data_IF_823648255927
#
_entry.id   IF_823648255927
#
_cell.length_a   1.000
_cell.length_b   1.000
_cell.length_c   1.000
_cell.angle_alpha   90.00
_cell.angle_beta   90.00
_cell.angle_gamma   90.00
#
_symmetry.space_group_name_H-M   'P 1'
#
loop_
_entity.id
_entity.type
_entity.pdbx_description
1 polymer ?
#
# COMPACT_ATOMS: atom_id res chain seq x y z
N UNK A 1 -33.05 73.06 9.07
CA UNK A 1 -33.73 71.56 8.81
C UNK A 1 -32.65 70.56 8.40
N UNK A 2 -31.92 69.57 9.70
CA UNK A 2 -31.17 68.77 9.66
C UNK A 2 -31.74 67.70 10.56
N UNK A 3 -32.58 66.65 10.05
CA UNK A 3 -33.05 65.42 10.89
C UNK A 3 -31.88 64.20 11.35
N UNK A 4 -31.63 64.00 12.46
CA UNK A 4 -30.60 63.67 13.38
C UNK A 4 -31.03 62.17 13.19
N UNK A 5 -30.51 60.93 12.10
CA UNK A 5 -30.73 59.80 12.02
C UNK A 5 -30.36 59.06 13.18
N UNK A 6 -30.92 58.37 14.05
CA UNK A 6 -30.77 57.68 15.03
C UNK A 6 -30.47 56.34 14.83
N UNK A 7 -29.33 55.59 14.38
CA UNK A 7 -29.20 54.31 14.17
C UNK A 7 -29.82 53.34 14.87
N UNK A 8 -30.46 52.90 14.97
CA UNK A 8 -30.96 51.34 16.30
C UNK A 8 -29.69 50.64 16.63
N UNK A 9 -29.25 50.68 17.71
CA UNK A 9 -28.35 49.23 17.94
C UNK A 9 -28.25 48.02 17.41
N UNK A 10 -27.67 47.79 15.95
CA UNK A 10 -28.08 46.17 15.61
C UNK A 10 -27.75 45.29 16.61
N UNK A 11 -29.09 44.61 16.93
CA UNK A 11 -28.95 43.65 17.69
C UNK A 11 -27.81 42.77 17.18
N UNK A 12 -26.51 42.92 18.27
CA UNK A 12 -25.29 41.67 18.12
C UNK A 12 -26.21 40.20 17.87
N UNK A 13 -26.18 39.66 17.29
CA UNK A 13 -26.14 38.36 17.58
C UNK A 13 -25.23 37.81 18.11
N UNK A 14 -26.42 37.31 19.10
CA UNK A 14 -24.81 37.00 20.11
C UNK A 14 -24.29 35.55 20.17
N UNK A 15 -23.56 35.61 19.31
CA UNK A 15 -22.53 34.18 19.51
C UNK A 15 -22.46 33.75 21.16
N UNK A 16 -23.21 32.91 21.37
CA UNK A 16 -22.93 32.48 22.54
C UNK A 16 -21.37 32.39 23.03
N UNK A 17 -21.18 32.38 24.22
CA UNK A 17 -19.58 32.74 23.87
C UNK A 17 -19.33 31.01 24.70
N UNK A 18 -18.29 30.76 23.59
CA UNK A 18 -17.98 28.94 23.63
C UNK A 18 -18.28 28.70 25.22
N UNK A 19 -18.72 27.98 25.87
CA UNK A 19 -19.31 27.81 27.16
C UNK A 19 -17.91 26.74 27.74
N UNK A 20 -17.33 26.48 28.88
CA UNK A 20 -15.95 26.12 29.31
C UNK A 20 -16.30 24.66 29.85
N UNK A 21 -17.10 23.91 29.04
CA UNK A 21 -18.03 23.00 29.22
C UNK A 21 -17.43 21.97 27.85
N UNK A 22 -16.84 20.41 28.13
CA UNK A 22 -16.59 19.97 27.34
C UNK A 22 -17.96 19.60 25.95
N UNK A 23 -17.49 19.74 24.95
CA UNK A 23 -18.60 19.63 23.87
C UNK A 23 -18.06 18.18 23.17
N UNK A 24 -19.45 17.29 23.09
CA UNK A 24 -19.36 16.39 23.24
C UNK A 24 -18.61 15.65 21.14
N UNK A 25 -18.57 16.91 20.63
CA UNK A 25 -17.55 16.46 19.30
C UNK A 25 -16.13 16.80 19.70
N UNK A 26 -15.34 17.47 21.00
CA UNK A 26 -14.27 17.55 20.73
C UNK A 26 -13.91 16.49 21.83
N UNK A 27 -14.96 15.99 22.62
CA UNK A 27 -14.05 14.49 23.04
C UNK A 27 -14.74 13.50 22.53
N UNK A 28 -15.21 13.24 21.58
CA UNK A 28 -15.54 12.50 20.35
C UNK A 28 -14.19 12.30 19.73
N UNK A 29 -13.47 13.49 19.23
CA UNK A 29 -12.32 13.48 18.49
C UNK A 29 -11.23 13.51 19.17
N UNK A 30 -11.19 13.40 20.39
CA UNK A 30 -9.87 13.18 21.18
C UNK A 30 -9.94 11.98 21.50
N UNK A 31 -11.22 10.99 21.81
CA UNK A 31 -11.31 9.19 21.89
C UNK A 31 -11.00 8.84 20.14
N UNK A 32 -11.20 9.48 19.09
CA UNK A 32 -10.80 9.10 17.86
C UNK A 32 -9.43 9.06 17.72
N UNK A 33 -8.92 10.07 18.31
CA UNK A 33 -7.11 10.24 18.20
C UNK A 33 -6.53 9.02 19.12
N UNK A 34 -7.54 9.08 20.28
CA UNK A 34 -6.23 7.94 21.16
C UNK A 34 -6.62 6.81 20.44
N UNK A 35 -7.60 5.91 19.81
CA UNK A 35 -7.94 5.11 19.33
C UNK A 35 -7.03 4.81 18.32
N UNK A 36 -6.91 5.48 16.81
CA UNK A 36 -6.02 5.88 16.11
C UNK A 36 -4.68 5.53 16.23
N UNK A 37 -3.96 6.25 17.71
CA UNK A 37 -2.62 5.93 18.08
C UNK A 37 -2.00 4.81 18.40
N UNK A 38 -3.39 3.91 19.39
CA UNK A 38 -3.18 2.85 19.93
C UNK A 38 -3.32 1.58 18.82
N UNK A 39 -3.89 1.87 17.58
CA UNK A 39 -4.25 1.23 16.04
C UNK A 39 -2.83 1.67 15.05
N UNK A 40 -2.49 2.71 14.99
CA UNK A 40 -1.85 3.03 14.04
C UNK A 40 -0.52 3.45 14.25
N UNK A 41 0.23 4.19 15.45
CA UNK A 41 0.92 4.90 15.44
C UNK A 41 1.59 3.92 16.90
N UNK A 42 3.29 4.12 16.95
CA UNK A 42 4.51 3.70 17.51
C UNK A 42 3.41 4.14 19.06
N UNK A 43 3.77 3.67 20.11
CA UNK A 43 3.34 4.13 21.66
C UNK A 43 4.73 5.30 21.87
N UNK A 44 4.18 6.31 21.99
CA UNK A 44 4.68 7.21 22.84
C UNK A 44 6.18 6.38 23.35
N UNK A 45 7.27 6.86 22.90
CA UNK A 45 8.59 6.58 23.75
C UNK A 45 8.85 7.70 24.74
N UNK A 46 9.02 7.96 25.83
CA UNK A 46 9.20 8.86 26.54
C UNK A 46 10.69 8.83 26.07
N UNK A 47 11.08 10.15 25.85
CA UNK A 47 12.49 10.38 25.83
C UNK A 47 13.31 9.68 27.09
N UNK A 48 13.95 8.88 26.86
CA UNK A 48 14.95 8.16 28.13
C UNK A 48 15.73 9.27 28.41
N UNK A 49 15.45 9.94 29.79
CA UNK A 49 16.10 11.21 29.73
C UNK A 49 16.75 11.14 30.75
N UNK A 50 17.61 9.56 31.64
CA UNK A 50 18.54 9.54 32.59
C UNK A 50 19.04 7.59 32.59
N UNK A 51 20.02 7.62 31.43
CA UNK A 51 20.77 6.21 31.91
C UNK A 51 22.08 7.12 31.34
N UNK A 52 23.06 6.55 32.80
CA UNK A 52 24.67 6.69 32.68
C UNK A 52 24.98 5.57 31.56
N UNK A 53 26.05 6.34 31.34
CA UNK A 53 26.60 5.11 30.01
C UNK A 53 27.84 4.25 30.47
N UNK A 54 27.02 3.28 31.49
CA UNK A 54 27.67 2.23 31.24
C UNK A 54 27.15 0.66 31.81
N UNK A 55 26.66 0.20 30.78
CA UNK A 55 26.53 -1.17 30.85
C UNK A 55 26.32 -1.89 29.27
N UNK A 56 27.08 -2.68 29.07
CA UNK A 56 27.33 -3.63 27.84
C UNK A 56 25.92 -4.48 27.91
N UNK A 57 24.67 -4.00 28.73
CA UNK A 57 23.57 -5.46 28.19
C UNK A 57 22.42 -4.44 27.65
N UNK A 58 23.04 -3.40 26.76
CA UNK A 58 22.14 -2.69 25.95
C UNK A 58 22.07 -3.49 24.39
N UNK A 59 22.67 -4.55 24.46
CA UNK A 59 22.56 -5.17 22.66
C UNK A 59 21.65 -6.32 22.99
N UNK A 60 21.14 -6.82 23.80
CA UNK A 60 20.17 -7.98 24.01
C UNK A 60 18.82 -7.63 24.34
N UNK A 61 18.68 -6.74 25.04
CA UNK A 61 17.41 -5.51 25.63
C UNK A 61 16.50 -4.84 24.82
N UNK A 62 17.78 -4.61 23.63
CA UNK A 62 17.08 -3.30 22.98
C UNK A 62 16.30 -4.35 21.60
N UNK A 63 16.41 -5.62 21.34
CA UNK A 63 15.91 -6.55 20.81
C UNK A 63 14.35 -6.60 20.89
N UNK A 64 14.83 -6.80 22.13
CA UNK A 64 13.18 -7.05 22.77
C UNK A 64 12.23 -6.36 23.20
N UNK A 65 12.64 -5.31 23.20
CA UNK A 65 11.73 -3.74 23.76
C UNK A 65 11.40 -3.12 22.40
N UNK A 66 12.17 -3.48 21.25
CA UNK A 66 11.72 -2.91 19.93
C UNK A 66 10.11 -3.56 19.48
N UNK A 67 9.74 -4.56 19.98
CA UNK A 67 8.54 -5.19 19.68
C UNK A 67 7.50 -4.55 20.56
N UNK A 68 7.61 -3.66 21.90
CA UNK A 68 6.30 -3.21 22.71
C UNK A 68 5.91 -1.92 22.24
N UNK A 69 7.13 -1.35 21.19
CA UNK A 69 6.35 0.04 20.85
C UNK A 69 5.77 -0.14 19.27
N UNK A 70 5.09 -0.77 18.67
CA UNK A 70 4.59 -1.17 17.60
C UNK A 70 3.00 -0.40 17.70
N UNK A 71 2.46 -0.27 16.84
CA UNK A 71 0.73 -0.01 16.91
C UNK A 71 0.30 -1.27 16.44
N UNK A 72 -1.14 -1.49 16.43
CA UNK A 72 -1.24 -2.84 16.29
C UNK A 72 -0.96 -3.32 14.81
N UNK A 73 -1.62 -2.53 13.52
CA UNK A 73 -1.22 -2.81 12.46
C UNK A 73 -0.14 -3.27 11.84
N UNK A 74 1.03 -2.30 12.53
CA UNK A 74 2.43 -2.46 11.68
C UNK A 74 3.03 -3.64 12.72
N UNK A 75 2.53 -4.27 14.24
CA UNK A 75 2.90 -5.70 14.57
C UNK A 75 2.62 -6.55 13.30
N UNK A 76 0.70 -6.82 12.84
CA UNK A 76 0.20 -7.55 12.22
C UNK A 76 1.32 -7.70 10.73
N UNK A 77 1.70 -6.87 10.42
CA UNK A 77 2.48 -6.22 9.03
C UNK A 77 3.69 -6.81 8.89
N UNK A 78 3.85 -6.90 9.87
CA UNK A 78 5.98 -7.40 10.17
C UNK A 78 6.01 -8.76 10.78
N UNK A 79 4.58 -9.35 11.74
CA UNK A 79 4.78 -10.47 12.58
C UNK A 79 4.15 -11.68 11.66
N UNK A 80 2.88 -11.01 10.75
CA UNK A 80 2.23 -11.93 9.81
C UNK A 80 2.67 -11.86 8.34
N UNK A 81 2.34 -10.66 8.05
CA UNK A 81 2.65 -10.48 6.41
C UNK A 81 3.77 -11.13 6.04
N UNK A 82 5.34 -10.89 6.53
CA UNK A 82 6.26 -10.87 6.12
C UNK A 82 6.81 -12.36 6.20
N UNK A 83 5.93 -13.67 7.45
CA UNK A 83 6.22 -14.81 6.87
C UNK A 83 5.63 -15.27 6.29
N UNK A 84 4.08 -15.07 5.96
CA UNK A 84 3.45 -15.24 4.61
C UNK A 84 3.84 -15.49 3.23
N UNK A 85 4.49 -13.76 3.07
CA UNK A 85 5.30 -13.88 2.24
C UNK A 85 6.30 -14.57 1.78
N UNK A 86 6.82 -14.77 2.76
CA UNK A 86 8.13 -15.53 2.90
C UNK A 86 7.34 -17.07 2.15
N UNK A 87 6.88 -17.63 2.79
CA UNK A 87 6.04 -19.08 2.46
C UNK A 87 5.75 -18.97 0.83
N UNK A 88 4.58 -18.06 1.17
CA UNK A 88 4.20 -18.16 -1.05
C UNK A 88 4.97 -18.08 -1.74
N UNK A 89 6.19 -16.86 -1.53
CA UNK A 89 7.15 -16.17 -2.25
C UNK A 89 8.09 -17.94 -2.86
N UNK A 90 8.45 -18.68 -1.53
CA UNK A 90 8.95 -19.91 -1.87
C UNK A 90 8.15 -20.98 -2.44
N UNK A 91 7.21 -20.85 -2.17
CA UNK A 91 6.20 -21.99 -3.14
C UNK A 91 6.37 -21.56 -4.64
N UNK A 92 5.45 -20.29 -5.23
CA UNK A 92 5.87 -19.53 -6.35
C UNK A 92 7.09 -19.88 -7.15
N UNK A 93 8.35 -19.47 -6.13
CA UNK A 93 9.56 -19.72 -6.87
C UNK A 93 9.90 -21.24 -7.55
N UNK A 94 9.62 -22.28 -6.52
CA UNK A 94 9.65 -23.73 -7.12
C UNK A 94 8.51 -23.89 -8.31
N UNK A 95 7.45 -23.50 -8.11
CA UNK A 95 6.43 -23.37 -9.22
C UNK A 95 6.74 -22.47 -11.01
N UNK A 96 7.16 -21.22 -10.84
CA UNK A 96 8.35 -21.00 -11.57
C UNK A 96 9.25 -21.76 -12.09
N UNK A 97 10.15 -22.52 -11.09
CA UNK A 97 11.36 -23.43 -12.22
C UNK A 97 10.43 -24.79 -12.25
N UNK A 98 9.18 -25.19 -12.21
CA UNK A 98 8.93 -26.44 -12.72
C UNK A 98 8.11 -25.77 -13.89
N UNK A 99 7.37 -24.65 -13.85
CA UNK A 99 7.31 -23.92 -15.25
C UNK A 99 8.43 -23.41 -15.96
N UNK A 100 9.56 -23.21 -16.09
CA UNK A 100 10.73 -23.42 -16.90
C UNK A 100 10.85 -24.62 -17.39
N UNK A 101 10.99 -26.02 -16.58
CA UNK A 101 11.72 -27.12 -16.93
C UNK A 101 10.53 -27.50 -17.56
N UNK A 102 9.34 -27.36 -17.41
CA UNK A 102 8.49 -27.82 -18.42
C UNK A 102 8.07 -27.01 -20.02
N UNK A 103 8.30 -25.68 -20.07
CA UNK A 103 8.77 -24.76 -21.43
C UNK A 103 10.12 -25.55 -21.76
N UNK A 104 10.81 -26.34 -21.26
CA UNK A 104 12.35 -26.85 -21.95
C UNK A 104 11.86 -27.47 -23.22
N UNK A 105 10.60 -28.87 -22.48
CA UNK A 105 10.20 -30.11 -23.11
C UNK A 105 9.90 -29.75 -24.25
N UNK A 106 8.70 -28.49 -24.14
CA UNK A 106 7.78 -28.06 -25.67
C UNK A 106 8.22 -28.18 -26.39
N UNK A 107 8.07 -28.36 -28.03
CA UNK A 107 8.58 -27.97 -29.53
C UNK A 107 8.76 -26.86 -29.49
N UNK A 108 10.39 -26.41 -30.15
CA UNK A 108 10.05 -25.09 -30.58
C UNK A 108 8.53 -24.12 -31.02
N UNK A 109 9.01 -23.01 -30.67
CA UNK A 109 7.35 -22.11 -31.20
C UNK A 109 7.33 -21.99 -32.96
N UNK A 110 8.24 -21.78 -33.26
CA UNK A 110 7.74 -22.37 -35.09
C UNK A 110 7.39 -23.51 -35.11
N UNK A 111 7.44 -24.98 -34.74
CA UNK A 111 7.02 -25.84 -34.89
C UNK A 111 5.39 -26.06 -34.16
N UNK A 112 5.02 -25.40 -33.14
CA UNK A 112 3.81 -25.66 -32.19
C UNK A 112 2.79 -24.72 -32.99
N UNK A 113 1.57 -25.35 -33.58
CA UNK A 113 0.32 -25.07 -33.92
C UNK A 113 0.03 -24.20 -33.46
N UNK A 114 -0.35 -22.95 -34.62
CA UNK A 114 -1.14 -21.77 -34.78
C UNK A 114 -2.23 -22.07 -34.98
N UNK A 115 -3.29 -21.46 -34.34
CA UNK A 115 -5.17 -21.81 -34.60
C UNK A 115 -5.55 -20.39 -35.08
N UNK A 116 -6.25 -20.23 -36.12
CA UNK A 116 -6.96 -18.94 -36.71
C UNK A 116 -7.78 -17.97 -35.44
N UNK A 117 -7.85 -18.48 -34.77
CA UNK A 117 -8.42 -17.68 -33.32
C UNK A 117 -6.73 -17.02 -32.70
N UNK A 118 -5.87 -17.75 -32.83
CA UNK A 118 -4.94 -16.70 -32.10
C UNK A 118 -4.18 -15.51 -32.84
N UNK A 119 -3.49 -14.80 -32.04
CA UNK A 119 -2.90 -13.67 -33.02
C UNK A 119 -3.83 -12.82 -33.90
N UNK A 120 -5.04 -12.64 -34.17
CA UNK A 120 -5.58 -12.06 -34.40
C UNK A 120 -5.48 -10.70 -34.71
N UNK A 121 -5.38 -10.09 -35.90
CA UNK A 121 -5.04 -8.78 -35.99
C UNK A 121 -5.47 -8.05 -37.36
N UNK A 122 -6.83 -7.55 -36.91
CA UNK A 122 -7.73 -6.76 -38.17
C UNK A 122 -6.88 -5.45 -38.30
N UNK A 123 -6.60 -4.44 -37.28
CA UNK A 123 -5.87 -3.52 -37.85
C UNK A 123 -4.43 -3.86 -36.80
N UNK A 124 -3.03 -3.00 -37.82
CA UNK A 124 -1.83 -3.03 -37.25
C UNK A 124 -1.98 -1.87 -35.64
N UNK A 125 -1.15 -2.51 -35.41
CA UNK A 125 -0.78 -1.52 -33.84
C UNK A 125 -0.06 -0.72 -34.09
N UNK A 126 -0.40 0.88 -33.48
CA UNK A 126 -0.05 1.80 -33.90
C UNK A 126 2.21 2.19 -33.28
N UNK A 127 2.71 1.16 -32.99
CA UNK A 127 3.82 1.16 -32.28
C UNK A 127 4.46 -0.16 -33.47
N UNK A 128 6.05 0.39 -33.26
CA UNK A 128 6.80 -1.14 -33.49
C UNK A 128 7.09 -1.23 -34.75
N UNK A 129 6.83 -2.54 -34.97
CA UNK A 129 6.37 -3.42 -36.18
C UNK A 129 4.75 -3.57 -36.36
N UNK A 130 4.12 -3.55 -35.40
CA UNK A 130 2.59 -2.97 -35.86
C UNK A 130 1.93 -4.84 -35.32
N UNK A 131 2.96 -5.55 -34.98
CA UNK A 131 2.14 -6.61 -35.01
C UNK A 131 2.45 -7.39 -33.64
N UNK A 132 3.30 -6.55 -32.88
CA UNK A 132 3.56 -7.32 -30.98
C UNK A 132 2.66 -6.30 -30.44
N UNK A 133 2.35 -7.04 -29.54
CA UNK A 133 2.03 -6.39 -28.15
C UNK A 133 2.83 -5.62 -27.36
N UNK A 134 2.35 -4.40 -26.55
CA UNK A 134 3.09 -4.12 -25.17
C UNK A 134 4.41 -4.94 -24.41
N UNK A 135 3.33 -5.87 -24.50
CA UNK A 135 4.14 -7.11 -23.69
C UNK A 135 4.02 -7.97 -24.36
N UNK A 136 4.73 -7.98 -25.45
CA UNK A 136 5.45 -9.16 -26.30
C UNK A 136 6.78 -9.64 -26.25
N UNK A 137 6.93 -10.95 -25.97
CA UNK A 137 8.05 -11.40 -25.35
C UNK A 137 8.28 -12.91 -26.26
N UNK A 138 9.64 -12.74 -27.43
CA UNK A 138 9.49 -13.27 -28.61
C UNK A 138 10.27 -15.16 -27.78
N UNK A 139 10.65 -15.40 -27.04
CA UNK A 139 10.86 -16.19 -26.03
C UNK A 139 9.68 -17.47 -26.16
N UNK A 140 8.48 -16.58 -25.95
CA UNK A 140 7.12 -17.19 -25.35
C UNK A 140 6.00 -16.99 -26.18
N UNK A 141 6.24 -15.92 -27.27
CA UNK A 141 5.38 -15.22 -27.97
C UNK A 141 5.80 -14.88 -29.50
N UNK A 142 4.91 -15.92 -30.63
CA UNK A 142 5.67 -15.78 -31.86
C UNK A 142 4.06 -15.82 -33.16
N UNK A 143 4.29 -15.17 -33.62
CA UNK A 143 3.27 -14.98 -35.14
C UNK A 143 3.97 -15.07 -36.26
N UNK A 144 3.27 -16.41 -36.64
CA UNK A 144 3.25 -16.70 -38.62
C UNK A 144 2.19 -16.19 -38.78
N UNK A 145 1.95 -15.20 -39.84
CA UNK A 145 0.81 -14.73 -40.60
C UNK A 145 0.45 -15.55 -41.75
N UNK A 146 1.92 -16.91 -42.25
CA UNK A 146 1.37 -17.73 -43.07
C UNK A 146 0.68 -19.28 -42.87
N UNK A 147 0.97 -19.52 -41.32
CA UNK A 147 0.93 -20.83 -40.19
C UNK A 147 -0.47 -21.20 -40.06
N UNK A 148 -1.48 -20.16 -40.41
CA UNK A 148 -2.74 -20.22 -40.03
C UNK A 148 -3.29 -21.12 -41.05
N UNK A 149 -3.96 -22.60 -40.72
CA UNK A 149 -3.98 -23.51 -41.58
C UNK A 149 -5.53 -23.13 -41.42
#
# INVERSE_FOLDING_TARGET
>A
MFAQITRAAGKRFASTAASKAPNSFVAEREAVKHHADETATPSHTQPIAWLPASSLQLVLTTSLSLSLSLGLWLKISIYACIPFIGLSAANAYRLWNDHWEHWSHLPPLEERTEYPFQNIRSKNFPWGNGDETLFWNPAVNYHNKNKVK
#
